data_IF_083783452547
#
_entry.id   IF_083783452547
#
_cell.length_a   1.000
_cell.length_b   1.000
_cell.length_c   1.000
_cell.angle_alpha   90.00
_cell.angle_beta   90.00
_cell.angle_gamma   90.00
#
_symmetry.space_group_name_H-M   'P 1'
#
loop_
_entity.id
_entity.type
_entity.pdbx_description
1 polymer ?
#
# COMPACT_ATOMS: atom_id res chain seq x y z
N UNK A 1 11.63 18.00 24.50
CA UNK A 1 11.52 17.23 24.93
C UNK A 1 10.16 16.68 25.72
N UNK A 2 8.91 16.46 25.39
CA UNK A 2 8.29 16.95 26.25
C UNK A 2 8.23 15.22 27.04
N UNK A 3 7.81 14.91 28.36
CA UNK A 3 8.31 13.54 29.17
C UNK A 3 7.81 12.70 28.28
N UNK A 4 8.35 11.23 27.65
CA UNK A 4 7.73 10.24 27.26
C UNK A 4 6.33 9.38 28.53
N UNK A 5 5.05 10.03 27.72
CA UNK A 5 4.04 9.09 28.75
C UNK A 5 3.77 7.65 29.36
N UNK A 6 4.23 7.70 30.03
CA UNK A 6 4.32 5.95 30.52
C UNK A 6 3.04 5.44 30.80
N UNK A 7 2.06 5.85 30.00
CA UNK A 7 0.82 5.40 29.84
C UNK A 7 0.68 5.18 28.16
N UNK A 8 1.43 5.40 27.31
CA UNK A 8 1.15 5.14 25.90
C UNK A 8 2.42 3.91 25.70
N UNK A 9 1.91 2.64 25.71
CA UNK A 9 2.77 1.35 25.56
C UNK A 9 2.55 1.09 24.34
N UNK A 10 3.83 0.05 23.78
CA UNK A 10 3.55 -0.57 22.80
C UNK A 10 2.39 -1.38 22.40
N UNK A 11 2.38 -2.07 23.19
CA UNK A 11 1.09 -2.79 23.13
C UNK A 11 -0.41 -2.42 22.90
N UNK A 12 -0.59 -1.05 23.06
CA UNK A 12 -1.44 -0.25 23.15
C UNK A 12 -1.39 0.01 21.86
N UNK A 13 -0.69 0.44 21.24
CA UNK A 13 -0.27 1.22 19.50
C UNK A 13 -0.62 -0.21 18.86
N UNK A 14 0.30 -0.96 18.82
CA UNK A 14 -0.34 -2.15 18.05
C UNK A 14 -1.27 -2.38 18.35
N UNK A 15 -2.29 -2.73 19.70
CA UNK A 15 -3.50 -3.45 19.73
C UNK A 15 -4.09 -2.66 18.83
N UNK A 16 -4.01 -1.09 19.14
CA UNK A 16 -5.38 -0.49 18.19
C UNK A 16 -4.97 -0.19 16.86
N UNK A 17 -3.70 -0.47 16.58
CA UNK A 17 -3.47 -0.56 14.75
C UNK A 17 -3.99 -1.15 13.91
N UNK A 18 -4.02 -3.44 14.76
CA UNK A 18 -4.07 -3.93 14.65
C UNK A 18 -6.35 -4.03 14.34
N UNK A 19 -6.61 -3.56 15.88
CA UNK A 19 -7.89 -3.65 15.40
C UNK A 19 -8.61 -2.67 14.64
N UNK A 20 -8.13 -1.45 14.17
CA UNK A 20 -8.41 -0.67 12.86
C UNK A 20 -8.30 -0.72 11.78
N UNK A 21 -7.40 -2.15 11.51
CA UNK A 21 -7.04 -2.67 10.17
C UNK A 21 -8.03 -4.11 10.05
N UNK A 22 -8.63 -4.41 11.12
CA UNK A 22 -9.69 -5.53 11.57
C UNK A 22 -11.02 -4.96 11.14
N UNK A 23 -11.36 -3.28 11.39
CA UNK A 23 -11.94 -2.53 11.64
C UNK A 23 -13.53 -3.31 12.80
N UNK A 24 -12.77 -3.92 14.10
CA UNK A 24 -13.20 -4.05 15.52
C UNK A 24 -13.62 -3.34 15.93
N UNK A 25 -13.11 -2.01 16.47
CA UNK A 25 -13.43 -0.51 17.16
C UNK A 25 -13.46 -1.03 18.39
N UNK A 26 -12.15 -1.74 19.34
CA UNK A 26 -12.17 -2.29 20.34
C UNK A 26 -10.52 -0.96 20.77
N UNK A 27 -10.73 -0.79 21.73
CA UNK A 27 -9.51 0.42 22.43
C UNK A 27 -9.25 0.19 23.60
N UNK A 28 -7.69 -0.04 24.20
CA UNK A 28 -7.07 -0.13 25.08
C UNK A 28 -7.55 1.11 25.99
N UNK A 29 -7.62 2.33 25.60
CA UNK A 29 -8.03 3.51 26.18
C UNK A 29 -7.30 3.87 26.75
N UNK A 30 -6.99 5.17 27.56
CA UNK A 30 -5.87 5.71 28.23
C UNK A 30 -6.71 6.02 29.29
N UNK A 31 -5.98 6.58 30.69
CA UNK A 31 -6.29 6.39 32.37
C UNK A 31 -6.80 7.95 32.18
N UNK A 32 -7.49 8.17 33.02
CA UNK A 32 -8.30 9.47 33.18
C UNK A 32 -9.07 10.06 32.09
N UNK A 33 -9.57 9.48 30.78
CA UNK A 33 -10.19 9.77 30.03
C UNK A 33 -11.27 8.34 29.58
N UNK A 34 -12.33 8.87 29.37
CA UNK A 34 -13.46 7.78 29.24
C UNK A 34 -13.41 7.63 27.62
N UNK A 35 -12.48 7.97 26.38
CA UNK A 35 -12.08 7.88 25.07
C UNK A 35 -11.00 6.91 24.97
N UNK A 36 -11.74 6.60 23.54
CA UNK A 36 -10.31 5.62 22.42
C UNK A 36 -8.75 6.42 22.75
N UNK A 37 -8.18 5.21 22.41
CA UNK A 37 -6.51 5.89 22.48
C UNK A 37 -6.05 6.72 21.85
N UNK A 38 -6.66 6.66 20.73
CA UNK A 38 -6.91 7.19 19.76
C UNK A 38 -6.89 8.87 20.02
N UNK A 39 -7.83 9.47 20.70
CA UNK A 39 -7.85 10.56 21.40
C UNK A 39 -6.43 11.19 21.57
N UNK A 40 -5.37 10.52 22.20
CA UNK A 40 -4.42 11.09 22.71
C UNK A 40 -3.39 11.40 21.46
N UNK A 41 -3.56 10.49 20.78
CA UNK A 41 -2.20 10.30 19.56
C UNK A 41 -2.17 11.41 18.98
N UNK A 42 -1.54 11.85 18.22
CA UNK A 42 -0.76 12.92 17.69
C UNK A 42 -1.71 13.08 16.39
N UNK A 43 -2.16 14.32 15.82
CA UNK A 43 -3.08 14.51 14.62
C UNK A 43 -2.29 13.38 13.72
N UNK A 44 -1.05 13.45 13.20
CA UNK A 44 -0.27 12.42 12.08
C UNK A 44 -0.76 11.24 12.61
N UNK A 45 -0.24 10.76 13.70
CA UNK A 45 -0.75 9.16 13.95
C UNK A 45 -2.33 9.28 13.47
N UNK A 46 -3.39 9.78 13.86
CA UNK A 46 -4.56 9.66 13.11
C UNK A 46 -5.00 9.38 12.57
N UNK A 47 -4.50 10.21 11.12
CA UNK A 47 -4.16 9.93 9.76
C UNK A 47 -4.53 8.54 9.04
N UNK A 48 -2.65 8.31 9.30
CA UNK A 48 -2.47 6.47 9.75
C UNK A 48 -3.17 5.90 9.85
N UNK A 49 -4.12 6.41 11.45
CA UNK A 49 -4.94 5.20 11.70
C UNK A 49 -6.44 5.06 11.05
N UNK A 50 -6.72 6.39 10.55
CA UNK A 50 -7.77 6.09 9.68
C UNK A 50 -7.48 5.49 8.06
N UNK A 51 -5.98 5.48 7.75
CA UNK A 51 -5.77 4.77 6.47
C UNK A 51 -5.83 3.66 6.25
N UNK A 52 -5.41 2.91 7.46
CA UNK A 52 -5.26 1.55 8.46
C UNK A 52 -6.87 1.07 7.98
N UNK A 53 -7.98 1.87 8.63
CA UNK A 53 -9.44 1.30 8.66
C UNK A 53 -9.86 1.73 6.77
N UNK A 54 -9.45 2.41 6.15
CA UNK A 54 -9.70 2.35 5.03
C UNK A 54 -9.08 1.33 4.40
N UNK A 55 -7.48 0.32 4.73
CA UNK A 55 -7.00 -0.43 4.15
C UNK A 55 -7.80 -1.45 3.85
N UNK A 56 -8.30 -1.85 5.73
CA UNK A 56 -9.12 -2.96 5.93
C UNK A 56 -10.30 -3.25 5.33
N UNK A 57 -10.85 -2.12 4.97
CA UNK A 57 -11.95 -2.56 4.19
C UNK A 57 -11.47 -2.40 2.80
N UNK A 58 -10.92 -1.96 2.33
CA UNK A 58 -10.03 -2.18 1.09
C UNK A 58 -9.46 -3.28 0.55
N UNK A 59 -9.58 -4.82 1.81
CA UNK A 59 -9.59 -5.45 1.08
C UNK A 59 -9.90 -6.29 -0.44
N UNK A 60 -10.30 -5.58 -1.29
CA UNK A 60 -10.00 -5.71 -2.79
C UNK A 60 -9.21 -4.88 -3.92
N UNK A 61 -8.98 -3.64 -2.89
CA UNK A 61 -7.96 -2.62 -3.88
C UNK A 61 -6.77 -2.79 -3.84
N UNK A 62 -6.13 -3.94 -2.99
CA UNK A 62 -4.88 -4.19 -2.98
C UNK A 62 -4.80 -5.09 -3.72
N UNK A 63 -5.55 -6.36 -3.84
CA UNK A 63 -5.91 -7.20 -5.57
C UNK A 63 -5.41 -6.32 -6.65
N UNK A 64 -6.03 -5.54 -6.38
CA UNK A 64 -6.60 -4.35 -7.82
C UNK A 64 -4.75 -3.46 -8.47
N UNK A 65 -4.32 -3.60 -7.08
CA UNK A 65 -2.70 -2.83 -6.91
C UNK A 65 -1.45 -3.96 -7.45
N UNK A 66 -1.73 -5.05 -7.35
CA UNK A 66 -1.03 -6.20 -7.88
C UNK A 66 -1.41 -6.48 -9.50
N UNK A 67 -2.56 -5.90 -10.06
CA UNK A 67 -3.44 -5.73 -11.20
C UNK A 67 -2.17 -4.72 -11.90
N UNK A 68 -2.68 -3.65 -11.41
CA UNK A 68 -1.54 -2.43 -11.70
C UNK A 68 -0.19 -2.84 -11.96
N UNK A 69 0.90 -3.69 -11.43
CA UNK A 69 2.16 -4.08 -12.01
C UNK A 69 1.94 -4.76 -13.02
N UNK A 70 0.86 -6.02 -12.59
CA UNK A 70 1.00 -6.84 -14.01
C UNK A 70 0.87 -6.21 -15.58
N UNK A 71 -0.45 -5.10 -15.34
CA UNK A 71 -1.02 -4.11 -16.54
C UNK A 71 0.40 -3.35 -16.80
N UNK A 72 1.14 -2.84 -16.14
CA UNK A 72 1.84 -2.14 -16.95
C UNK A 72 3.08 -3.20 -17.47
N UNK A 73 3.49 -4.25 -17.08
CA UNK A 73 4.32 -4.89 -17.43
C UNK A 73 3.74 -5.51 -18.84
N UNK A 74 2.81 -5.82 -18.97
CA UNK A 74 1.60 -6.51 -19.96
C UNK A 74 1.98 -5.55 -21.08
N UNK A 75 1.77 -3.70 -21.04
CA UNK A 75 2.02 -3.18 -22.29
C UNK A 75 3.71 -3.20 -22.25
N UNK A 76 4.67 -3.38 -21.44
CA UNK A 76 5.88 -3.37 -22.00
C UNK A 76 5.96 -4.07 -23.06
N UNK A 77 5.45 -5.70 -22.68
CA UNK A 77 6.05 -6.70 -22.94
C UNK A 77 5.61 -6.84 -24.86
N UNK A 78 3.92 -6.34 -24.82
CA UNK A 78 3.35 -6.21 -26.21
C UNK A 78 4.22 -5.04 -27.07
N UNK A 79 5.19 -3.98 -26.43
CA UNK A 79 6.02 -2.79 -26.86
C UNK A 79 6.72 -3.50 -27.39
N UNK A 80 7.91 -4.20 -26.47
CA UNK A 80 8.96 -4.99 -27.19
C UNK A 80 8.70 -6.28 -27.91
N UNK A 81 7.48 -6.83 -27.97
CA UNK A 81 7.27 -7.74 -29.31
C UNK A 81 6.56 -7.30 -30.73
N UNK A 82 6.29 -5.47 -30.60
CA UNK A 82 6.48 -4.65 -31.91
C UNK A 82 7.26 -4.39 -32.22
N UNK A 83 8.42 -4.20 -31.26
CA UNK A 83 9.95 -3.30 -31.36
C UNK A 83 10.81 -4.87 -32.04
N UNK A 84 10.34 -5.58 -31.44
CA UNK A 84 11.31 -7.02 -31.90
C UNK A 84 10.58 -7.31 -33.64
N UNK A 85 9.70 -7.31 -33.85
CA UNK A 85 8.91 -7.93 -35.04
C UNK A 85 9.68 -6.89 -36.05
N UNK A 86 9.66 -5.67 -35.52
CA UNK A 86 10.11 -4.81 -36.72
C UNK A 86 11.74 -5.04 -36.90
N UNK A 87 12.93 -5.01 -35.99
CA UNK A 87 13.93 -5.39 -35.67
C UNK A 87 14.12 -6.30 -36.83
N UNK A 88 13.30 -7.32 -36.52
CA UNK A 88 13.98 -8.85 -37.09
C UNK A 88 13.09 -8.45 -38.74
N UNK A 89 12.40 -7.61 -39.14
CA UNK A 89 11.91 -7.46 -40.63
C UNK A 89 13.13 -6.76 -41.23
N UNK A 90 13.37 -5.49 -40.33
CA UNK A 90 14.53 -4.75 -40.97
C UNK A 90 15.64 -5.57 -41.29
N UNK A 91 16.23 -6.56 -40.63
CA UNK A 91 17.37 -7.66 -40.08
C UNK A 91 16.68 -8.33 -41.95
N UNK A 92 16.13 -9.09 -41.95
CA UNK A 92 15.57 -9.44 -43.29
C UNK A 92 15.46 -8.47 -44.45
N UNK A 93 15.18 -7.40 -44.44
CA UNK A 93 15.07 -6.33 -45.12
C UNK A 93 17.20 -5.96 -45.90
N UNK A 94 17.90 -5.73 -44.92
CA UNK A 94 18.62 -5.15 -45.00
C UNK A 94 19.88 -6.26 -44.89
N UNK A 95 19.65 -7.69 -44.73
CA UNK A 95 20.28 -8.65 -45.07
C UNK A 95 19.64 -9.40 -45.89
N UNK A 96 18.38 -9.02 -47.09
CA UNK A 96 18.06 -9.92 -48.13
C UNK A 96 18.52 -9.38 -48.87
N UNK A 97 19.20 -7.96 -49.55
CA UNK A 97 19.44 -7.41 -50.36
C UNK A 97 21.43 -7.62 -50.42
N UNK A 98 21.82 -9.02 -50.11
CA UNK A 98 23.03 -9.43 -49.94
C UNK A 98 23.29 -10.90 -50.58
N UNK A 99 22.39 -11.13 -51.38
CA UNK A 99 22.75 -12.36 -52.30
C UNK A 99 21.89 -12.29 -53.55
#
# INVERSE_FOLDING_TARGET
MAPADPNITLLKIIFETISAFGTVGLSLGYPNIVSSFATVLSPASKVILIATMLMGRHCGLLASMKDQETIEYSAFDLLNRERLKLICEYEKTTLGLRT
#
